data_IF_484185511564
#
_entry.id   IF_484185511564
#
_cell.length_a   1.000
_cell.length_b   1.000
_cell.length_c   1.000
_cell.angle_alpha   90.00
_cell.angle_beta   90.00
_cell.angle_gamma   90.00
#
_symmetry.space_group_name_H-M   'P 1'
#
loop_
_entity.id
_entity.type
_entity.pdbx_description
1 polymer ?
#
# COMPACT_ATOMS: atom_id res chain seq x y z
N UNK A 1 -5.79 -5.99 3.32
CA UNK A 1 -4.84 -7.22 3.49
C UNK A 1 -4.73 -7.90 4.23
N UNK A 2 -4.14 -9.07 3.64
CA UNK A 2 -3.95 -10.61 5.10
C UNK A 2 -2.38 -10.84 5.49
N UNK A 3 -1.88 -9.85 5.64
CA UNK A 3 -0.58 -10.01 6.36
C UNK A 3 0.52 -8.69 6.01
N UNK A 4 1.13 -8.41 6.90
CA UNK A 4 2.14 -7.27 6.29
C UNK A 4 3.25 -7.66 7.44
N UNK A 5 4.67 -7.34 6.53
CA UNK A 5 6.12 -7.88 7.00
C UNK A 5 7.02 -6.09 7.31
N UNK A 6 7.24 -5.69 7.92
CA UNK A 6 8.18 -4.40 8.14
C UNK A 6 9.49 -4.83 7.95
N UNK A 7 10.48 -4.05 7.79
CA UNK A 7 12.01 -4.18 7.73
C UNK A 7 12.48 -2.92 8.15
N UNK A 8 13.25 -2.88 8.76
CA UNK A 8 13.69 -1.11 9.23
C UNK A 8 14.90 -0.95 8.21
N UNK A 9 14.74 0.26 7.81
CA UNK A 9 16.09 0.72 7.07
C UNK A 9 16.81 1.58 7.70
N UNK A 10 18.10 1.95 6.78
CA UNK A 10 19.14 2.88 7.80
C UNK A 10 18.79 3.88 7.77
N UNK A 11 17.71 4.48 7.07
CA UNK A 11 17.74 6.19 6.71
C UNK A 11 16.10 6.33 8.53
N UNK A 12 15.91 5.24 9.00
CA UNK A 12 14.47 5.71 10.35
C UNK A 12 13.47 5.22 9.37
N UNK A 13 13.40 5.13 7.91
CA UNK A 13 12.22 4.23 7.52
C UNK A 13 11.78 2.60 7.53
N UNK A 14 10.68 2.14 7.71
CA UNK A 14 10.18 1.42 7.33
C UNK A 14 9.88 0.82 6.01
N UNK A 15 10.96 0.03 5.51
CA UNK A 15 9.95 -0.66 4.00
C UNK A 15 8.92 -2.23 4.91
N UNK A 16 7.92 -1.57 4.30
CA UNK A 16 6.80 -2.82 4.33
C UNK A 16 6.08 -3.69 3.00
N UNK A 17 6.23 -4.80 3.03
CA UNK A 17 5.50 -5.63 2.34
C UNK A 17 4.37 -6.25 2.56
N UNK A 18 3.23 -5.89 1.17
CA UNK A 18 1.67 -6.49 2.28
C UNK A 18 2.01 -7.89 1.25
N UNK A 19 0.89 -9.33 1.72
CA UNK A 19 0.95 -10.37 1.12
C UNK A 19 -0.03 -10.39 0.30
N UNK A 20 -0.98 -9.00 0.09
CA UNK A 20 -1.91 -8.94 -1.18
C UNK A 20 -1.36 -8.13 -2.29
N UNK A 21 0.54 -7.74 -2.12
CA UNK A 21 0.80 -6.51 -2.70
C UNK A 21 2.37 -7.00 -3.00
N UNK A 22 2.71 -8.26 -3.17
CA UNK A 22 3.95 -8.33 -2.88
C UNK A 22 5.36 -7.81 -4.29
N UNK A 23 4.92 -6.73 -4.96
CA UNK A 23 5.27 -6.29 -6.00
C UNK A 23 5.38 -4.65 -5.96
N UNK A 24 4.83 -4.27 -4.24
CA UNK A 24 4.18 -2.99 -4.09
C UNK A 24 5.76 -2.83 -3.13
N UNK A 25 6.63 -1.59 -3.38
CA UNK A 25 7.18 -1.30 -2.22
C UNK A 25 6.22 -0.45 -1.76
N UNK A 26 6.24 -0.47 -0.38
CA UNK A 26 5.87 0.41 0.63
C UNK A 26 6.70 0.79 1.41
N UNK A 27 6.88 2.57 2.29
CA UNK A 27 7.61 3.25 3.18
C UNK A 27 7.62 3.85 3.64
N UNK A 28 7.40 3.49 5.09
CA UNK A 28 6.64 4.53 6.17
C UNK A 28 7.86 5.32 7.05
N UNK A 29 7.31 6.34 7.00
CA UNK A 29 8.12 7.56 7.60
C UNK A 29 7.49 8.38 8.53
N UNK A 30 8.02 8.85 9.40
CA UNK A 30 7.50 10.51 9.85
C UNK A 30 8.06 11.56 8.68
N UNK A 31 6.48 12.48 9.10
CA UNK A 31 6.48 13.04 7.72
C UNK A 31 7.09 14.61 8.77
N UNK A 32 7.37 15.73 7.94
CA UNK A 32 7.60 17.17 8.40
C UNK A 32 6.81 17.79 9.90
N UNK A 33 5.39 17.62 9.67
CA UNK A 33 5.09 17.56 11.12
C UNK A 33 4.66 16.62 12.33
N UNK A 34 5.43 15.30 12.21
CA UNK A 34 5.87 14.32 12.64
C UNK A 34 4.41 13.18 12.75
N UNK A 35 3.66 13.53 11.59
CA UNK A 35 3.15 12.43 11.48
C UNK A 35 3.39 11.19 10.84
N UNK A 36 3.06 9.94 11.23
CA UNK A 36 3.63 8.67 10.38
C UNK A 36 2.58 8.48 8.87
N UNK A 37 3.33 8.46 8.03
CA UNK A 37 2.88 7.88 6.55
C UNK A 37 3.40 6.98 5.85
N UNK A 38 2.54 6.77 5.19
CA UNK A 38 3.03 5.11 4.22
C UNK A 38 3.17 6.08 2.50
N UNK A 39 4.35 5.95 2.26
CA UNK A 39 4.50 6.43 0.95
C UNK A 39 4.42 5.09 -0.34
N UNK A 40 3.95 5.05 -1.15
CA UNK A 40 4.33 4.29 -2.46
C UNK A 40 3.81 4.65 -3.82
N UNK A 41 3.72 4.17 -4.64
CA UNK A 41 3.17 4.19 -5.88
C UNK A 41 1.94 4.24 -5.95
N UNK A 42 0.71 4.48 -6.52
CA UNK A 42 -0.53 4.23 -6.84
C UNK A 42 -0.78 4.79 -8.63
N UNK A 43 -1.52 3.70 -9.44
CA UNK A 43 -1.72 4.56 -10.35
C UNK A 43 -0.87 4.96 -11.56
N UNK A 44 0.31 4.59 -11.49
CA UNK A 44 1.69 4.93 -12.03
C UNK A 44 1.96 6.48 -11.30
N UNK A 45 1.33 7.13 -10.02
CA UNK A 45 1.74 8.48 -9.61
C UNK A 45 2.48 8.06 -8.18
N UNK A 46 4.28 8.57 -8.18
CA UNK A 46 5.08 8.43 -7.29
C UNK A 46 4.81 8.83 -6.05
N UNK A 47 5.35 8.61 -4.26
CA UNK A 47 5.39 9.39 -4.00
C UNK A 47 3.92 10.03 -3.21
N UNK A 48 2.98 9.00 -3.24
CA UNK A 48 1.23 9.74 -2.66
C UNK A 48 1.22 8.91 -1.61
N UNK A 49 0.54 9.22 -0.87
CA UNK A 49 0.75 9.20 0.66
C UNK A 49 -0.85 7.89 0.49
N UNK A 50 -0.16 6.69 1.07
CA UNK A 50 -1.30 5.02 1.40
C UNK A 50 -2.09 5.50 2.07
N UNK A 51 -3.74 5.32 2.00
CA UNK A 51 -4.82 5.94 3.28
C UNK A 51 -5.67 4.21 2.99
N UNK A 52 -5.28 3.20 2.24
CA UNK A 52 -5.88 2.10 2.56
C UNK A 52 -5.76 1.28 1.50
N UNK A 53 -5.99 0.10 1.81
CA UNK A 53 -5.85 -1.11 0.98
C UNK A 53 -7.00 -2.06 1.00
N UNK A 54 -7.98 -2.23 0.50
CA UNK A 54 -8.80 -3.60 0.01
C UNK A 54 -8.83 -4.72 -0.50
N UNK A 55 -8.65 -5.94 -0.25
CA UNK A 55 -8.76 -7.00 -1.20
C UNK A 55 -9.90 -7.67 -0.81
N UNK A 56 -10.20 -7.80 -2.52
CA UNK A 56 -11.28 -8.76 -2.49
C UNK A 56 -10.59 -10.50 -2.93
N UNK A 57 -11.22 -11.17 -1.80
CA UNK A 57 -11.26 -12.93 -1.97
C UNK A 57 -12.24 -13.58 -1.85
N UNK A 58 -12.46 -14.19 -3.14
CA UNK A 58 -13.30 -15.95 -2.80
C UNK A 58 -12.66 -16.78 -2.57
N UNK A 59 -13.12 -18.10 -2.33
CA UNK A 59 -12.61 -19.68 -1.38
C UNK A 59 -13.29 -19.93 -3.29
N UNK A 60 -12.08 -20.65 -3.28
CA UNK A 60 -11.95 -21.56 -4.60
C UNK A 60 -11.39 -23.07 -4.21
N UNK A 61 -11.77 -24.08 -4.10
CA UNK A 61 -11.37 -25.87 -3.20
C UNK A 61 -10.71 -25.21 -2.22
N UNK A 62 -11.24 -24.58 -1.46
CA UNK A 62 -11.11 -24.80 0.29
C UNK A 62 -9.85 -23.64 0.11
N UNK A 63 -9.46 -22.95 -0.78
CA UNK A 63 -7.92 -21.83 -0.63
C UNK A 63 -8.34 -20.96 -0.87
N UNK A 64 -8.07 -19.53 -0.21
CA UNK A 64 -8.24 -17.91 -0.47
C UNK A 64 -7.63 -17.61 -1.80
N UNK A 65 -8.46 -17.21 -2.74
CA UNK A 65 -7.97 -16.64 -4.12
C UNK A 65 -8.48 -15.20 -3.71
N UNK A 66 -7.34 -14.47 -3.91
CA UNK A 66 -7.57 -12.89 -4.33
C UNK A 66 -7.80 -12.29 -5.83
N UNK A 67 -9.08 -12.04 -5.68
CA UNK A 67 -9.68 -11.41 -7.37
C UNK A 67 -9.49 -9.97 -7.33
N UNK A 68 -9.19 -8.95 -6.54
CA UNK A 68 -8.56 -7.84 -6.96
C UNK A 68 -8.02 -7.16 -5.61
N UNK A 69 -7.60 -6.52 -5.90
CA UNK A 69 -6.89 -5.53 -4.60
C UNK A 69 -7.53 -3.97 -5.11
N UNK A 70 -7.83 -2.92 -4.22
CA UNK A 70 -7.80 -1.55 -4.24
C UNK A 70 -6.89 -1.15 -3.64
N UNK A 71 -6.60 -0.20 -4.24
CA UNK A 71 -5.64 0.84 -3.11
C UNK A 71 -6.08 2.26 -3.34
N UNK A 72 -6.26 3.02 -2.27
CA UNK A 72 -6.76 4.34 -2.08
C UNK A 72 -5.53 5.30 -1.32
N UNK A 73 -4.96 6.06 -2.51
CA UNK A 73 -3.97 7.17 -1.59
C UNK A 73 -4.52 8.62 -2.06
N UNK A 74 -3.72 9.64 -1.26
CA UNK A 74 -3.95 10.63 -1.73
C UNK A 74 -2.62 11.56 -2.01
N UNK A 75 -2.64 12.29 -2.98
CA UNK A 75 -1.41 12.82 -3.71
C UNK A 75 -1.10 14.42 -2.40
N UNK A 76 0.17 14.25 -1.88
CA UNK A 76 0.07 14.91 -0.50
C UNK A 76 1.17 16.68 -0.95
N UNK A 77 0.72 16.61 -2.32
CA UNK A 77 0.91 18.39 -2.83
C UNK A 77 -0.32 18.84 -3.26
N UNK A 78 -1.08 17.76 -3.72
CA UNK A 78 -2.10 18.78 -4.85
C UNK A 78 -3.52 18.48 -4.05
N UNK A 79 -3.44 17.25 -3.05
CA UNK A 79 -4.70 16.46 -1.90
C UNK A 79 -5.61 15.99 -2.60
N UNK A 80 -5.24 15.64 -4.36
CA UNK A 80 -6.01 14.76 -5.19
C UNK A 80 -5.93 13.37 -4.64
N UNK A 81 -7.28 12.64 -4.38
CA UNK A 81 -7.35 11.06 -4.61
C UNK A 81 -6.82 10.36 -5.48
N UNK A 82 -6.12 9.43 -5.38
CA UNK A 82 -5.20 8.12 -6.33
C UNK A 82 -6.04 7.04 -5.94
N UNK A 83 -6.28 6.44 -6.82
CA UNK A 83 -6.75 5.21 -7.08
C UNK A 83 -6.51 4.05 -7.83
N UNK A 84 -5.82 2.79 -7.59
CA UNK A 84 -6.14 1.99 -8.28
C UNK A 84 -6.52 0.69 -8.12
N UNK A 85 -7.13 -0.07 -8.99
CA UNK A 85 -7.64 -1.28 -8.76
C UNK A 85 -6.70 -2.18 -9.89
N UNK A 86 -6.07 -3.46 -9.08
CA UNK A 86 -5.49 -4.20 -9.54
C UNK A 86 -5.39 -5.94 -9.48
N UNK A 87 -6.05 -6.15 -10.64
CA UNK A 87 -5.70 -7.75 -10.67
C UNK A 87 -4.90 -8.77 -10.67
N UNK A 88 -4.78 -9.87 -10.56
CA UNK A 88 -4.15 -11.08 -10.08
C UNK A 88 -3.17 -11.42 -11.47
#
# INVERSE_FOLDING_TARGET
AYGATATATSSGEFDVALASLKDRRIAIFVDASGHVRARTTVDGKPNVYLERVFVQSTTSWGLPKVEYVEIFAVDPVTHEQVYEKKFP
#
